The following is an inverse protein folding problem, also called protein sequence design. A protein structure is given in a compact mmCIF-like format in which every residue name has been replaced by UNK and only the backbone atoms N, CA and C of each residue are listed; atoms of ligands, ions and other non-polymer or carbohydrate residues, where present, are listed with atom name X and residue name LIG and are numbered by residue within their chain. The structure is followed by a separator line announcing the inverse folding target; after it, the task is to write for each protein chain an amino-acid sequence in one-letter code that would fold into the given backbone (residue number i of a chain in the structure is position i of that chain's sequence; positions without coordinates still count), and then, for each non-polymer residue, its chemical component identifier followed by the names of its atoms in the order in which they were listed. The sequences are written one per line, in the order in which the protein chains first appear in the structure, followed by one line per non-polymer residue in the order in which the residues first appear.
data_IF_072605972103
#
_entry.id   IF_072605972103
#
_cell.length_a   1.000
_cell.length_b   1.000
_cell.length_c   1.000
_cell.angle_alpha   90.00
_cell.angle_beta   90.00
_cell.angle_gamma   90.00
#
_symmetry.space_group_name_H-M   'P 1'
#
loop_
_entity.id
_entity.type
_entity.pdbx_description
1 polymer ?
#
# COMPACT_ATOMS: atom_id res chain seq x y z
N UNK A 1 28.46 -51.93 55.31
CA UNK A 1 27.95 -50.76 56.11
C UNK A 1 27.02 -49.97 54.81
N UNK A 2 26.24 -50.50 53.89
CA UNK A 2 25.60 -49.51 52.86
C UNK A 2 23.75 -49.02 52.87
N UNK A 3 23.67 -49.12 53.93
CA UNK A 3 22.06 -48.94 54.11
C UNK A 3 22.02 -47.63 55.04
N UNK A 4 22.75 -47.06 55.84
CA UNK A 4 22.76 -45.84 56.14
C UNK A 4 22.22 -44.53 55.33
N UNK A 5 23.39 -44.64 53.97
CA UNK A 5 23.26 -43.48 53.18
C UNK A 5 22.15 -43.43 52.54
N UNK A 6 21.11 -44.30 52.27
CA UNK A 6 20.32 -44.03 51.30
C UNK A 6 19.47 -43.59 52.05
N UNK A 7 18.86 -43.56 53.32
CA UNK A 7 17.95 -43.20 53.95
C UNK A 7 17.79 -41.49 54.55
N UNK A 8 19.03 -41.28 54.72
CA UNK A 8 19.72 -39.32 54.48
C UNK A 8 19.27 -38.94 53.13
N UNK A 9 19.94 -39.77 52.18
CA UNK A 9 19.30 -38.88 50.67
C UNK A 9 17.79 -38.48 50.33
N UNK A 10 17.06 -39.35 50.86
CA UNK A 10 15.08 -39.15 50.52
C UNK A 10 15.02 -38.39 51.45
N UNK A 11 15.70 -37.58 52.61
CA UNK A 11 14.97 -37.02 53.85
C UNK A 11 15.55 -35.29 52.98
N UNK A 12 16.84 -35.34 52.44
CA UNK A 12 17.56 -34.07 51.60
C UNK A 12 16.20 -33.46 50.37
N UNK A 13 15.47 -34.47 50.07
CA UNK A 13 14.46 -34.49 48.91
C UNK A 13 12.85 -33.39 49.23
N UNK A 14 12.93 -33.32 50.49
CA UNK A 14 11.43 -32.81 50.27
C UNK A 14 11.77 -31.56 50.39
N UNK A 15 11.61 -31.13 48.73
CA UNK A 15 11.26 -29.77 48.28
C UNK A 15 10.49 -29.46 48.70
N UNK A 16 10.67 -27.94 49.45
CA UNK A 16 9.78 -27.08 50.03
C UNK A 16 8.62 -26.83 48.56
N UNK A 17 7.91 -27.37 48.89
CA UNK A 17 6.67 -26.72 47.68
C UNK A 17 5.80 -25.54 48.44
N UNK A 18 6.27 -24.51 48.30
CA UNK A 18 5.98 -22.85 48.62
C UNK A 18 4.86 -23.01 47.77
N UNK A 19 3.57 -23.62 48.31
CA UNK A 19 1.91 -23.21 47.39
C UNK A 19 2.38 -21.83 47.25
N UNK A 20 1.87 -21.48 46.43
CA UNK A 20 0.87 -19.56 46.24
C UNK A 20 0.29 -19.13 47.62
N UNK A 21 0.66 -18.28 48.20
CA UNK A 21 0.04 -17.61 48.90
C UNK A 21 -1.54 -17.17 49.04
N UNK A 22 -2.58 -17.30 49.89
CA UNK A 22 -3.71 -16.92 49.22
C UNK A 22 -3.76 -15.45 48.80
N UNK A 23 -2.81 -14.38 49.47
CA UNK A 23 -2.14 -13.26 48.89
C UNK A 23 -1.98 -12.90 47.87
N UNK A 24 -0.91 -13.85 47.19
CA UNK A 24 -0.05 -13.62 46.10
C UNK A 24 -1.20 -13.63 45.03
N UNK A 25 -2.23 -15.03 45.40
CA UNK A 25 -3.35 -14.99 43.98
C UNK A 25 -4.29 -14.32 43.96
N UNK A 26 -4.64 -13.38 45.20
CA UNK A 26 -5.02 -12.30 45.14
C UNK A 26 -4.88 -10.97 44.27
N UNK A 27 -3.70 -10.93 44.75
CA UNK A 27 -2.68 -9.63 44.08
C UNK A 27 -2.87 -9.79 42.80
N UNK A 28 -2.40 -11.25 41.98
CA UNK A 28 -2.52 -11.45 40.51
C UNK A 28 -3.93 -11.57 39.93
N UNK A 29 -4.93 -11.80 40.37
CA UNK A 29 -6.19 -11.55 39.93
C UNK A 29 -6.13 -10.03 39.91
N UNK A 30 -6.04 -9.15 40.59
CA UNK A 30 -6.42 -7.73 40.66
C UNK A 30 -5.75 -6.77 39.92
N UNK A 31 -4.29 -7.72 39.68
CA UNK A 31 -3.48 -7.22 38.83
C UNK A 31 -3.71 -7.27 37.03
N UNK A 32 -4.06 -8.77 36.62
CA UNK A 32 -4.54 -9.28 35.31
C UNK A 32 -6.73 -8.53 35.01
N UNK A 33 -7.30 -8.15 36.54
CA UNK A 33 -8.13 -7.39 36.46
C UNK A 33 -7.93 -5.86 36.14
N UNK A 34 -6.58 -5.02 36.95
CA UNK A 34 -6.70 -3.91 36.23
C UNK A 34 -6.21 -3.99 34.41
N UNK A 35 -5.37 -4.98 33.98
CA UNK A 35 -4.83 -5.29 32.92
C UNK A 35 -5.89 -5.22 31.41
N UNK A 36 -6.92 -5.94 32.14
CA UNK A 36 -8.10 -6.00 31.49
C UNK A 36 -8.94 -5.32 31.14
N UNK A 37 -9.01 -4.40 32.39
CA UNK A 37 -9.82 -3.18 31.87
C UNK A 37 -9.58 -2.18 31.18
N UNK A 38 -7.72 -2.07 31.13
CA UNK A 38 -7.02 -1.10 30.30
C UNK A 38 -7.45 -1.42 28.80
N UNK A 39 -7.15 -3.05 28.52
CA UNK A 39 -6.79 -3.55 27.40
C UNK A 39 -7.50 -4.23 26.68
N UNK A 40 -9.42 -4.22 26.98
CA UNK A 40 -10.25 -4.75 26.29
C UNK A 40 -10.79 -3.34 25.63
N UNK A 41 -10.73 -2.34 26.07
CA UNK A 41 -11.49 -0.83 25.23
C UNK A 41 -9.94 -0.56 23.89
N UNK A 42 -8.96 -0.87 24.52
CA UNK A 42 -7.71 -0.25 23.51
C UNK A 42 -7.76 -1.52 22.15
N UNK A 43 -8.00 -2.64 22.89
CA UNK A 43 -8.11 -3.75 21.37
C UNK A 43 -9.58 -3.84 21.13
N UNK A 44 -10.56 -3.47 21.67
CA UNK A 44 -11.80 -2.81 20.34
C UNK A 44 -12.01 -2.37 19.94
N UNK A 45 -11.19 -0.51 20.11
CA UNK A 45 -10.83 0.17 19.08
C UNK A 45 -9.91 -0.30 18.15
N UNK A 46 -8.67 -0.67 18.51
CA UNK A 46 -7.84 -1.20 17.32
C UNK A 46 -8.30 -1.73 16.19
N UNK A 47 -9.57 -3.12 16.77
CA UNK A 47 -9.88 -3.62 15.61
C UNK A 47 -11.16 -2.86 14.89
N UNK A 48 -11.53 -2.05 15.51
CA UNK A 48 -12.73 -1.16 14.64
C UNK A 48 -12.38 -0.40 13.67
N UNK A 49 -11.03 0.61 13.75
CA UNK A 49 -10.09 1.09 12.80
C UNK A 49 -9.72 0.05 11.62
N UNK A 50 -9.13 -0.96 12.34
CA UNK A 50 -8.75 -2.34 11.09
C UNK A 50 -9.82 -2.63 10.50
N UNK A 51 -10.71 -3.00 10.61
CA UNK A 51 -12.46 -2.97 9.84
C UNK A 51 -12.78 -1.92 8.87
N UNK A 52 -12.48 -0.34 9.57
CA UNK A 52 -13.10 0.50 8.56
C UNK A 52 -12.17 1.09 7.70
N UNK A 53 -10.67 0.70 7.92
CA UNK A 53 -9.78 0.49 6.99
C UNK A 53 -9.96 -0.27 5.49
N UNK A 54 -10.44 -1.43 6.00
CA UNK A 54 -10.56 -2.54 5.21
C UNK A 54 -11.97 -2.60 4.43
N UNK A 55 -13.01 -1.56 4.90
CA UNK A 55 -14.20 -1.58 4.44
C UNK A 55 -13.76 -0.45 3.26
N UNK A 56 -12.99 0.16 3.36
CA UNK A 56 -12.32 1.67 2.48
C UNK A 56 -11.65 1.05 1.47
N UNK A 57 -10.65 0.01 1.36
CA UNK A 57 -10.04 -0.92 0.55
C UNK A 57 -10.95 -1.30 -0.22
N UNK A 58 -12.09 -1.86 0.45
CA UNK A 58 -13.46 -2.71 -0.41
C UNK A 58 -13.97 -1.46 -1.11
N UNK A 59 -14.58 -0.62 -0.41
CA UNK A 59 -15.24 0.47 -1.43
C UNK A 59 -14.48 1.13 -2.55
N UNK A 60 -12.97 1.31 -2.83
CA UNK A 60 -12.11 1.81 -3.59
C UNK A 60 -12.16 0.78 -4.77
N UNK A 61 -11.92 -0.80 -4.66
CA UNK A 61 -12.62 -1.99 -5.35
C UNK A 61 -13.18 -2.07 -6.32
N UNK A 62 -14.69 -1.72 -5.51
CA UNK A 62 -16.34 -1.28 -5.75
C UNK A 62 -16.44 -0.42 -7.18
N UNK A 63 -15.58 0.85 -6.06
CA UNK A 63 -15.89 2.01 -7.26
C UNK A 63 -15.02 1.89 -8.39
N UNK A 64 -13.47 1.70 -8.16
CA UNK A 64 -12.59 1.26 -9.37
C UNK A 64 -13.39 0.02 -10.64
N UNK A 65 -13.94 -1.08 -10.20
CA UNK A 65 -14.54 -2.07 -11.08
C UNK A 65 -15.65 -1.77 -11.21
N UNK A 66 -16.61 -0.95 -10.99
CA UNK A 66 -17.95 0.08 -11.28
C UNK A 66 -17.97 0.66 -12.40
N UNK A 67 -16.54 1.70 -11.98
CA UNK A 67 -16.59 2.25 -13.59
C UNK A 67 -15.87 1.51 -14.53
N UNK A 68 -14.85 0.80 -14.43
CA UNK A 68 -14.65 0.24 -15.68
C UNK A 68 -15.77 -0.62 -16.30
N UNK A 69 -17.12 -1.10 -15.77
CA UNK A 69 -18.02 -1.85 -15.96
C UNK A 69 -19.00 -0.64 -16.84
N UNK A 70 -19.33 0.54 -15.88
CA UNK A 70 -19.78 1.31 -16.59
C UNK A 70 -19.48 2.08 -18.62
N UNK A 71 -18.24 1.87 -18.22
CA UNK A 71 -17.18 2.37 -19.48
C UNK A 71 -17.48 1.18 -20.77
N UNK A 72 -17.64 0.12 -20.61
CA UNK A 72 -17.49 -0.86 -20.84
C UNK A 72 -19.19 -1.23 -22.14
N UNK A 73 -20.02 -0.89 -21.14
CA UNK A 73 -21.35 -0.82 -21.76
C UNK A 73 -21.88 0.91 -22.25
N UNK A 74 -22.36 0.83 -23.71
CA UNK A 74 -23.23 1.79 -24.02
C UNK A 74 -24.41 2.62 -23.33
N UNK A 75 -24.47 3.82 -22.74
CA UNK A 75 -25.62 4.13 -21.99
C UNK A 75 -26.81 3.65 -22.24
N UNK A 76 -27.34 3.29 -23.36
CA UNK A 76 -28.37 3.17 -23.52
C UNK A 76 -28.99 1.14 -23.00
N UNK A 77 -27.82 0.61 -22.15
CA UNK A 77 -27.52 -0.41 -22.08
C UNK A 77 -27.65 -0.80 -20.57
N UNK A 78 -27.17 0.29 -20.07
CA UNK A 78 -27.10 0.30 -18.25
C UNK A 78 -27.88 0.25 -17.26
N UNK A 79 -29.36 -0.25 -17.23
CA UNK A 79 -30.07 -0.31 -16.51
C UNK A 79 -29.67 -0.38 -15.44
N UNK A 80 -28.84 -0.84 -14.61
CA UNK A 80 -28.57 -1.13 -13.23
C UNK A 80 -27.96 -0.15 -12.57
N UNK A 81 -26.99 0.51 -13.48
CA UNK A 81 -26.04 2.13 -12.47
C UNK A 81 -27.04 3.65 -13.35
N UNK A 82 -28.16 3.20 -14.21
CA UNK A 82 -28.78 4.23 -14.76
C UNK A 82 -29.46 5.38 -14.10
N UNK A 83 -30.17 4.26 -13.79
CA UNK A 83 -31.16 4.70 -12.32
C UNK A 83 -31.60 5.24 -11.43
N UNK A 84 -31.91 6.19 -10.86
CA UNK A 84 -32.29 7.13 -9.92
C UNK A 84 -32.15 6.54 -8.31
N UNK A 85 -31.65 6.99 -7.43
CA UNK A 85 -31.11 6.97 -6.03
C UNK A 85 -31.97 5.92 -5.59
N UNK A 86 -31.47 4.90 -4.80
CA UNK A 86 -32.61 3.85 -3.78
C UNK A 86 -33.66 3.02 -4.56
N UNK A 87 -32.97 1.84 -5.02
CA UNK A 87 -33.76 0.84 -5.77
C UNK A 87 -33.70 -0.68 -4.99
N UNK A 88 -32.50 -0.45 -4.10
CA UNK A 88 -32.54 -1.98 -3.31
C UNK A 88 -32.02 -3.21 -4.38
N UNK A 89 -31.57 -2.76 -5.42
CA UNK A 89 -30.64 -3.47 -6.30
C UNK A 89 -29.20 -3.39 -6.21
N UNK A 90 -28.55 -3.05 -4.85
CA UNK A 90 -27.27 -3.59 -4.95
C UNK A 90 -26.25 -4.52 -4.84
N UNK A 91 -27.58 -5.93 -4.70
CA UNK A 91 -27.10 -6.71 -4.77
C UNK A 91 -26.77 -7.26 -6.24
N UNK A 92 -27.38 -7.01 -7.03
CA UNK A 92 -28.26 -6.88 -8.54
C UNK A 92 -26.58 -6.55 -9.39
N UNK A 93 -25.90 -5.36 -8.85
CA UNK A 93 -24.91 -4.01 -9.15
C UNK A 93 -23.72 -5.02 -8.85
N UNK A 94 -23.86 -5.84 -7.88
CA UNK A 94 -22.76 -6.66 -7.31
C UNK A 94 -22.47 -7.76 -8.33
N UNK A 95 -23.55 -8.38 -8.50
CA UNK A 95 -23.81 -9.48 -9.21
C UNK A 95 -23.78 -9.28 -11.14
N UNK A 96 -23.83 -8.08 -11.29
CA UNK A 96 -23.08 -7.78 -12.67
C UNK A 96 -21.73 -7.45 -12.50
N UNK A 97 -21.44 -6.89 -11.48
CA UNK A 97 -19.68 -7.34 -11.70
C UNK A 97 -18.94 -8.37 -11.55
N UNK A 98 -19.60 -9.31 -10.92
CA UNK A 98 -19.50 -10.71 -10.65
C UNK A 98 -19.21 -11.60 -12.31
N UNK A 99 -20.63 -11.11 -12.73
CA UNK A 99 -20.72 -11.89 -14.13
C UNK A 99 -19.82 -10.90 -15.23
N UNK A 100 -19.59 -9.95 -15.22
CA UNK A 100 -18.46 -9.27 -15.86
C UNK A 100 -17.10 -9.17 -15.62
N UNK A 101 -16.76 -10.46 -14.72
CA UNK A 101 -15.72 -11.09 -14.25
C UNK A 101 -14.79 -10.25 -13.77
N UNK A 102 -15.04 -8.80 -12.90
CA UNK A 102 -14.54 -7.75 -12.74
C UNK A 102 -14.24 -7.59 -11.40
N UNK A 103 -15.17 -8.88 -10.10
CA UNK A 103 -14.80 -9.25 -9.16
C UNK A 103 -15.34 -10.36 -9.23
N UNK A 104 -14.58 -11.42 -7.99
CA UNK A 104 -14.94 -12.75 -8.38
C UNK A 104 -15.78 -13.39 -7.05
N UNK A 105 -16.10 -12.38 -6.12
CA UNK A 105 -17.22 -12.70 -5.45
C UNK A 105 -17.92 -10.90 -4.64
N UNK A 106 -18.79 -11.31 -4.20
CA UNK A 106 -19.74 -10.42 -3.42
C UNK A 106 -18.63 -9.61 -2.46
N UNK A 107 -18.48 -8.24 -2.65
CA UNK A 107 -17.91 -7.98 -1.53
C UNK A 107 -19.11 -7.42 -0.38
N UNK A 108 -18.50 -7.95 0.88
CA UNK A 108 -19.45 -6.98 1.74
C UNK A 108 -18.41 -6.47 2.84
N UNK A 109 -18.93 -5.60 3.78
CA UNK A 109 -18.57 -4.92 5.11
C UNK A 109 -18.21 -5.88 5.76
N UNK A 110 -16.83 -5.83 6.01
CA UNK A 110 -16.15 -6.48 8.10
C UNK A 110 -16.95 -6.09 9.17
N UNK A 111 -17.67 -4.92 8.88
CA UNK A 111 -18.59 -4.26 10.02
C UNK A 111 -19.23 -4.73 10.00
N UNK A 112 -20.31 -5.07 11.31
CA UNK A 112 -21.21 -5.40 11.98
C UNK A 112 -22.47 -4.41 11.44
N UNK A 113 -23.50 -4.81 10.58
CA UNK A 113 -24.40 -3.72 10.78
C UNK A 113 -24.53 -2.79 9.06
N UNK A 114 -22.90 -2.85 9.06
CA UNK A 114 -22.61 -2.12 7.89
C UNK A 114 -22.73 -2.52 6.41
N UNK A 115 -23.78 -2.13 5.29
CA UNK A 115 -23.93 -2.55 4.22
C UNK A 115 -23.20 -1.84 3.06
N UNK A 116 -22.85 -2.05 1.72
CA UNK A 116 -22.22 -0.82 1.01
C UNK A 116 -23.31 -0.29 -0.13
N UNK A 117 -23.73 0.87 -0.06
CA UNK A 117 -24.97 1.03 -0.72
C UNK A 117 -24.38 2.22 -2.08
N UNK A 118 -25.36 1.80 -3.47
CA UNK A 118 -24.83 2.86 -4.81
C UNK A 118 -25.11 3.93 -4.43
N UNK A 119 -25.07 5.38 -4.15
CA UNK A 119 -25.05 6.29 -3.95
C UNK A 119 -25.52 7.04 -5.32
N UNK A 120 -26.19 6.40 -6.76
CA UNK A 120 -25.86 6.70 -7.79
C UNK A 120 -25.08 7.20 -8.60
N UNK A 121 -23.77 7.72 -7.70
CA UNK A 121 -22.28 7.82 -8.59
C UNK A 121 -21.36 6.68 -7.99
N UNK A 122 -21.33 6.14 -6.70
CA UNK A 122 -20.40 5.41 -6.09
C UNK A 122 -20.97 4.80 -5.20
N UNK A 123 -20.00 3.97 -4.47
CA UNK A 123 -20.47 2.77 -3.63
C UNK A 123 -19.92 3.92 -2.44
N UNK A 124 -20.83 3.85 -1.50
CA UNK A 124 -20.70 4.46 -0.13
C UNK A 124 -20.83 3.21 1.33
N UNK A 125 -20.09 3.22 2.29
CA UNK A 125 -21.43 2.88 3.75
C UNK A 125 -22.12 3.39 3.95
N UNK A 126 -23.78 2.59 4.20
CA UNK A 126 -24.73 2.87 4.20
C UNK A 126 -24.84 4.43 5.45
N UNK A 127 -24.11 4.26 6.31
CA UNK A 127 -24.34 5.29 7.29
C UNK A 127 -23.78 6.54 7.11
N UNK A 128 -23.10 6.88 6.19
CA UNK A 128 -22.63 8.47 6.19
C UNK A 128 -22.02 8.64 4.09
N UNK A 129 -23.03 9.43 3.88
CA UNK A 129 -22.24 10.35 2.55
C UNK A 129 -20.98 11.19 2.55
N UNK A 130 -20.72 11.27 4.08
CA UNK A 130 -19.79 11.94 4.39
C UNK A 130 -18.55 11.42 4.57
N UNK A 131 -17.90 10.03 4.66
CA UNK A 131 -17.46 9.21 5.51
C UNK A 131 -16.19 8.85 4.85
N UNK A 132 -16.55 9.37 3.50
CA UNK A 132 -15.33 9.50 2.79
C UNK A 132 -14.18 10.24 3.15
N UNK A 133 -14.06 10.20 4.82
CA UNK A 133 -12.97 10.74 5.67
C UNK A 133 -11.93 10.03 6.71
N UNK A 134 -11.03 9.28 6.08
CA UNK A 134 -10.06 8.71 6.71
C UNK A 134 -9.82 7.52 7.03
N UNK A 135 -9.07 6.77 6.78
CA UNK A 135 -7.29 7.36 6.32
C UNK A 135 -6.91 7.31 5.21
N UNK A 136 -6.60 7.93 4.81
CA UNK A 136 -5.85 8.18 3.62
C UNK A 136 -6.02 8.07 2.08
N UNK A 137 -6.83 8.64 1.38
CA UNK A 137 -6.54 9.13 0.23
C UNK A 137 -5.95 10.45 -0.18
N UNK A 138 -4.61 10.43 -0.20
CA UNK A 138 -3.74 11.68 -0.43
C UNK A 138 -3.51 12.00 -1.47
N UNK A 139 -4.51 11.32 -2.40
CA UNK A 139 -4.31 11.62 -3.87
C UNK A 139 -5.47 10.40 -4.55
N UNK A 140 -5.93 11.04 -5.74
CA UNK A 140 -6.49 10.80 -6.55
C UNK A 140 -5.75 9.93 -7.96
N UNK A 141 -6.92 8.56 -7.94
CA UNK A 141 -5.82 7.93 -9.28
C UNK A 141 -7.61 8.30 -9.93
N UNK A 142 -7.31 9.11 -11.71
CA UNK A 142 -8.22 9.04 -12.62
C UNK A 142 -7.83 8.28 -13.74
N UNK A 143 -8.61 7.60 -14.39
CA UNK A 143 -7.75 7.15 -16.16
C UNK A 143 -8.28 7.96 -17.26
N UNK A 144 -8.46 9.38 -17.00
CA UNK A 144 -9.33 9.94 -17.80
C UNK A 144 -9.36 11.11 -18.56
N UNK A 145 -8.20 11.10 -18.70
CA UNK A 145 -7.68 11.85 -20.00
C UNK A 145 -6.60 10.75 -21.42
N UNK A 146 -7.82 10.93 -21.96
CA UNK A 146 -7.54 10.05 -23.19
C UNK A 146 -6.73 10.96 -24.45
N UNK A 147 -5.93 10.30 -25.00
CA UNK A 147 -5.49 10.49 -26.35
C UNK A 147 -4.78 9.19 -26.98
N UNK A 148 -5.59 8.49 -27.42
CA UNK A 148 -5.05 7.44 -28.82
C UNK A 148 -3.92 6.32 -27.63
N UNK A 149 -4.05 5.11 -27.69
CA UNK A 149 -3.89 3.93 -28.29
C UNK A 149 -2.32 3.17 -27.57
N UNK A 150 -2.19 3.39 -25.97
CA UNK A 150 -1.34 2.91 -25.43
C UNK A 150 -2.06 2.10 -24.13
N UNK A 151 -1.42 1.47 -23.20
CA UNK A 151 -2.30 0.73 -21.97
C UNK A 151 -3.07 1.12 -21.23
N UNK A 152 -4.08 0.87 -20.25
CA UNK A 152 -4.78 1.71 -19.37
C UNK A 152 -3.63 2.76 -18.58
N UNK A 153 -4.57 4.05 -17.93
CA UNK A 153 -3.79 4.84 -18.01
C UNK A 153 -3.92 5.42 -16.42
N UNK A 154 -2.94 5.43 -15.54
CA UNK A 154 -3.44 6.11 -14.22
C UNK A 154 -2.67 7.47 -14.32
N UNK A 155 -3.37 8.39 -13.61
CA UNK A 155 -2.96 9.76 -13.15
C UNK A 155 -3.44 10.04 -12.04
N UNK A 156 -2.31 10.44 -11.62
CA UNK A 156 -2.39 11.10 -10.24
C UNK A 156 -2.80 12.36 -10.06
N UNK A 157 -3.67 12.65 -8.76
CA UNK A 157 -3.58 13.86 -8.79
C UNK A 157 -3.90 14.21 -6.81
N UNK A 158 -2.45 15.05 -6.24
CA UNK A 158 -3.13 15.26 -4.85
C UNK A 158 -4.47 16.11 -4.55
N UNK A 159 -4.75 15.53 -3.41
CA UNK A 159 -6.33 15.70 -2.86
C UNK A 159 -5.68 17.23 -2.45
N UNK A 160 -4.79 17.22 -1.93
CA UNK A 160 -4.10 18.89 -1.40
C UNK A 160 -2.69 18.87 -1.57
N UNK A 161 -2.59 20.12 -2.57
CA UNK A 161 -0.99 20.42 -2.63
C UNK A 161 0.11 20.90 -1.60
N UNK A 162 -0.26 20.71 -0.38
CA UNK A 162 0.48 21.07 0.57
C UNK A 162 1.14 19.60 1.24
N UNK A 163 0.70 18.50 0.59
CA UNK A 163 0.72 16.92 1.07
C UNK A 163 2.30 16.62 -0.19
N UNK A 164 3.60 16.25 1.08
CA UNK A 164 4.66 15.51 0.59
C UNK A 164 4.99 14.75 0.60
N UNK A 165 3.50 13.48 1.04
CA UNK A 165 4.46 12.38 1.63
C UNK A 165 3.07 11.26 1.35
N UNK A 166 3.22 10.48 -0.11
CA UNK A 166 2.41 9.88 -0.38
C UNK A 166 2.46 8.11 -0.45
N UNK A 167 1.32 7.81 -0.25
CA UNK A 167 1.57 6.25 -0.25
C UNK A 167 0.77 5.75 -1.49
N UNK A 168 1.27 4.69 -2.36
CA UNK A 168 -0.06 4.25 -3.25
C UNK A 168 -0.94 2.87 -2.86
N UNK A 169 -2.01 3.02 -3.31
CA UNK A 169 -2.54 1.52 -3.29
C UNK A 169 -2.60 0.40 -3.95
N UNK A 170 -2.37 -0.69 -3.42
CA UNK A 170 -1.88 -1.63 -4.32
C UNK A 170 -2.57 -2.19 -5.46
N UNK A 171 -2.82 -2.92 -6.14
CA UNK A 171 -3.61 -3.23 -7.52
C UNK A 171 -3.12 -2.09 -8.50
N UNK A 172 -2.52 -0.88 -8.40
CA UNK A 172 -1.83 -0.36 -9.66
C UNK A 172 -0.54 -0.90 -9.91
N UNK A 173 -0.98 -1.05 -11.44
CA UNK A 173 0.46 -1.78 -12.08
C UNK A 173 1.13 -1.06 -13.61
N UNK A 174 0.62 0.41 -13.19
CA UNK A 174 1.81 1.50 -13.74
C UNK A 174 1.09 2.94 -13.50
N UNK A 175 2.43 3.76 -13.40
CA UNK A 175 2.43 5.24 -13.25
C UNK A 175 2.60 6.00 -14.67
N UNK A 176 1.85 7.11 -14.95
CA UNK A 176 1.95 7.17 -16.15
C UNK A 176 2.94 8.75 -16.12
N UNK A 177 3.32 8.56 -16.89
CA UNK A 177 4.72 9.75 -17.21
C UNK A 177 4.06 10.69 -18.76
N UNK A 178 4.69 11.76 -18.83
CA UNK A 178 4.87 12.61 -20.09
C UNK A 178 4.97 13.93 -19.81
N UNK A 179 5.14 14.88 -20.21
CA UNK A 179 6.16 16.37 -20.57
C UNK A 179 5.05 16.98 -19.82
N UNK A 180 3.52 16.88 -20.44
CA UNK A 180 2.11 17.35 -19.65
C UNK A 180 1.36 17.13 -18.82
N UNK A 181 1.76 15.69 -18.86
CA UNK A 181 0.16 14.43 -18.30
C UNK A 181 1.03 13.32 -17.19
N UNK A 182 2.31 14.41 -17.01
CA UNK A 182 2.75 13.12 -15.71
C UNK A 182 2.25 13.14 -14.54
N UNK A 183 1.97 11.96 -13.61
CA UNK A 183 0.97 11.93 -12.62
C UNK A 183 1.45 12.77 -11.08
N UNK A 184 2.52 12.55 -11.42
CA UNK A 184 3.16 13.30 -9.77
C UNK A 184 4.16 14.37 -10.47
N UNK A 185 4.49 15.19 -11.42
CA UNK A 185 5.50 16.04 -11.62
C UNK A 185 5.34 17.44 -10.75
N UNK A 186 6.13 17.38 -10.38
CA UNK A 186 6.34 18.92 -9.58
C UNK A 186 5.52 18.95 -8.54
N UNK A 187 5.19 17.98 -8.06
CA UNK A 187 4.17 18.15 -6.76
C UNK A 187 5.06 18.69 -5.12
N UNK A 188 6.57 18.46 -5.24
CA UNK A 188 7.20 18.75 -4.22
C UNK A 188 7.25 17.62 -3.10
N UNK A 189 6.98 16.33 -3.22
CA UNK A 189 6.90 14.99 -3.07
C UNK A 189 8.47 15.15 -2.01
N UNK A 190 8.41 14.52 -0.78
CA UNK A 190 9.53 14.08 -0.14
C UNK A 190 9.58 12.61 -0.04
N UNK A 191 8.47 12.06 0.04
CA UNK A 191 8.44 10.62 0.13
C UNK A 191 7.28 9.75 -0.94
N UNK A 192 7.47 8.77 -0.98
CA UNK A 192 6.17 7.95 -1.96
C UNK A 192 6.76 6.42 -1.70
N UNK A 193 5.83 6.40 -0.98
CA UNK A 193 5.62 4.40 -0.70
C UNK A 193 4.56 4.12 -2.07
N UNK A 194 5.81 3.15 -3.01
CA UNK A 194 5.37 2.72 -4.31
C UNK A 194 4.74 0.80 -3.78
N UNK A 195 3.41 0.91 -4.61
CA UNK A 195 2.66 -0.43 -4.42
C UNK A 195 3.71 -2.14 -4.64
N UNK A 196 3.24 -3.12 -4.76
CA UNK A 196 3.87 -4.16 -4.34
C UNK A 196 3.34 -4.88 -6.21
N UNK A 197 2.33 -4.26 -6.85
CA UNK A 197 1.90 -4.95 -7.65
C UNK A 197 2.20 -3.89 -8.99
N UNK A 198 2.93 -3.19 -8.66
CA UNK A 198 3.72 -2.06 -9.27
C UNK A 198 4.42 -2.23 -10.80
N UNK A 199 4.40 -2.51 -12.49
CA UNK A 199 5.08 -2.51 -12.79
C UNK A 199 6.00 -2.13 -13.42
N UNK A 200 4.91 -0.42 -14.23
CA UNK A 200 5.64 0.26 -14.80
C UNK A 200 5.78 2.13 -14.38
N UNK A 201 6.84 2.37 -13.98
CA UNK A 201 6.81 3.99 -14.10
C UNK A 201 7.38 4.48 -15.11
N UNK A 202 6.47 5.46 -15.44
CA UNK A 202 6.64 5.51 -16.95
C UNK A 202 7.37 7.46 -17.30
N UNK A 203 7.88 8.15 -18.37
CA UNK A 203 8.68 8.95 -18.23
C UNK A 203 8.13 10.15 -17.78
N UNK A 204 9.28 10.75 -16.44
CA UNK A 204 8.44 12.27 -15.70
C UNK A 204 7.72 12.25 -15.01
N UNK A 205 7.05 10.50 -14.30
CA UNK A 205 5.90 10.08 -13.35
C UNK A 205 6.95 10.87 -12.60
N UNK A 206 7.51 11.22 -12.02
CA UNK A 206 8.01 11.76 -10.28
C UNK A 206 8.87 13.02 -10.58
N UNK A 207 8.77 13.46 -12.09
CA UNK A 207 9.37 14.80 -11.97
C UNK A 207 9.69 15.91 -11.46
N UNK A 208 10.94 16.03 -11.10
CA UNK A 208 10.93 17.72 -10.29
C UNK A 208 10.53 17.49 -8.53
N UNK A 209 10.95 16.80 -7.89
CA UNK A 209 10.34 16.65 -6.87
C UNK A 209 11.51 16.24 -5.49
N UNK A 210 10.99 16.35 -4.20
CA UNK A 210 12.08 16.41 -3.00
C UNK A 210 12.60 14.92 -2.74
N UNK A 211 12.10 14.42 -3.04
CA UNK A 211 12.79 12.80 -2.82
C UNK A 211 14.23 12.14 -2.52
N UNK A 212 14.30 11.89 -1.61
CA UNK A 212 15.63 11.84 -1.17
C UNK A 212 15.81 10.17 -0.74
N UNK A 213 15.11 9.35 -0.72
CA UNK A 213 15.52 7.93 -0.85
C UNK A 213 14.03 7.18 -1.67
N UNK A 214 14.33 6.08 -2.05
CA UNK A 214 13.25 5.59 -3.42
C UNK A 214 13.24 4.36 -2.92
N UNK A 215 12.15 3.51 -2.73
CA UNK A 215 12.19 1.59 -2.96
C UNK A 215 11.28 1.24 -4.17
N UNK A 216 11.84 0.52 -4.81
CA UNK A 216 11.03 0.12 -5.82
C UNK A 216 11.11 -1.38 -5.89
N UNK A 217 9.83 -1.37 -5.67
CA UNK A 217 9.12 -2.84 -5.54
C UNK A 217 9.30 -4.02 -6.52
N UNK A 218 9.31 -5.07 -6.29
CA UNK A 218 10.13 -6.67 -7.23
C UNK A 218 9.37 -6.72 -8.46
N UNK A 219 8.46 -6.32 -8.36
CA UNK A 219 7.59 -6.78 -10.26
C UNK A 219 7.78 -4.96 -11.08
N UNK A 220 8.38 -4.02 -10.49
CA UNK A 220 8.52 -3.30 -11.47
C UNK A 220 9.47 -4.25 -12.19
N UNK A 221 9.31 -3.73 -13.71
CA UNK A 221 10.35 -4.20 -14.86
C UNK A 221 10.41 -2.93 -15.64
N UNK A 222 9.73 -1.56 -15.69
CA UNK A 222 10.05 -0.60 -16.42
C UNK A 222 10.29 1.14 -15.90
N UNK A 223 11.37 1.96 -15.84
CA UNK A 223 11.62 2.82 -15.04
C UNK A 223 11.77 3.86 -16.64
N UNK A 224 10.73 4.64 -16.89
CA UNK A 224 11.41 5.46 -18.38
C UNK A 224 12.09 6.91 -18.12
N UNK A 225 12.03 7.27 -19.40
CA UNK A 225 13.30 8.56 -19.23
C UNK A 225 12.75 9.46 -18.34
N UNK A 226 14.06 9.80 -17.97
CA UNK A 226 13.26 11.33 -16.85
C UNK A 226 12.60 10.81 -15.45
N UNK A 227 12.04 9.54 -15.23
CA UNK A 227 10.99 9.06 -14.59
C UNK A 227 11.09 9.78 -13.33
N UNK A 228 12.24 9.75 -12.34
CA UNK A 228 12.73 10.30 -11.04
C UNK A 228 13.56 11.72 -11.31
N UNK A 229 14.29 12.11 -12.56
CA UNK A 229 14.75 13.46 -12.87
C UNK A 229 14.25 14.14 -11.94
N UNK A 230 14.98 15.09 -11.44
CA UNK A 230 15.46 16.38 -10.69
C UNK A 230 14.65 15.96 -9.12
N UNK A 231 15.33 15.01 -9.07
CA UNK A 231 14.86 14.58 -7.25
C UNK A 231 16.57 14.61 -6.89
N UNK A 232 16.42 14.78 -5.60
CA UNK A 232 17.92 14.15 -4.91
C UNK A 232 17.98 13.04 -3.92
N UNK A 233 17.50 12.00 -5.14
CA UNK A 233 17.87 10.56 -4.44
C UNK A 233 19.11 10.46 -4.33
N UNK A 234 19.24 9.61 -2.94
CA UNK A 234 20.59 9.61 -2.28
C UNK A 234 20.85 7.53 -1.87
N UNK A 235 19.48 7.53 -1.89
CA UNK A 235 19.58 6.15 -1.85
C UNK A 235 18.46 5.50 -2.08
N UNK A 236 18.57 4.32 -3.24
CA UNK A 236 17.78 3.50 -3.84
C UNK A 236 17.50 2.10 -2.93
N UNK A 237 16.73 1.26 -3.16
CA UNK A 237 16.33 -0.23 -2.94
C UNK A 237 15.67 -0.66 -3.96
N UNK A 238 16.59 -1.57 -4.47
CA UNK A 238 15.77 -2.49 -5.61
C UNK A 238 15.54 -3.72 -5.47
N UNK A 239 14.02 -4.14 -5.37
CA UNK A 239 13.68 -5.35 -4.95
C UNK A 239 13.58 -6.47 -6.95
N UNK A 240 13.68 -5.61 -7.89
CA UNK A 240 13.71 -6.25 -8.73
C UNK A 240 14.37 -7.19 -9.30
N UNK A 241 14.30 -8.27 -10.36
CA UNK A 241 15.57 -8.55 -11.15
C UNK A 241 16.19 -7.72 -12.02
N UNK A 242 17.58 -7.81 -12.23
CA UNK A 242 18.55 -7.37 -12.67
C UNK A 242 17.96 -7.20 -14.43
N UNK A 243 17.66 -9.17 -14.82
CA UNK A 243 17.40 -9.77 -15.94
C UNK A 243 15.81 -9.03 -16.64
N UNK A 244 15.32 -8.26 -15.29
CA UNK A 244 13.95 -7.90 -16.05
C UNK A 244 13.43 -6.62 -15.43
N UNK A 245 14.76 -5.69 -14.78
CA UNK A 245 14.03 -4.13 -15.04
C UNK A 245 14.70 -3.84 -16.04
N UNK A 246 14.34 -2.98 -16.61
CA UNK A 246 14.56 -1.82 -17.77
C UNK A 246 14.42 -0.37 -17.13
N UNK A 247 15.67 0.07 -16.82
CA UNK A 247 15.78 1.84 -16.71
C UNK A 247 16.06 2.62 -17.75
N UNK A 248 15.46 3.81 -17.89
CA UNK A 248 15.69 4.31 -19.39
C UNK A 248 16.87 5.34 -18.95
N UNK A 249 17.18 6.07 -20.38
CA UNK A 249 17.84 7.33 -19.89
C UNK A 249 18.03 8.27 -18.92
N UNK A 250 18.79 9.04 -18.05
CA UNK A 250 18.03 10.38 -17.54
C UNK A 250 17.47 9.94 -16.23
N UNK A 251 16.81 8.61 -15.98
CA UNK A 251 15.48 8.18 -15.30
C UNK A 251 16.17 8.68 -13.72
N UNK A 252 17.34 9.06 -13.01
CA UNK A 252 17.73 9.57 -11.78
C UNK A 252 18.70 10.91 -11.89
N UNK A 253 18.52 11.56 -11.33
CA UNK A 253 19.68 12.51 -11.11
C UNK A 253 19.24 14.12 -11.64
N UNK A 254 19.89 14.95 -11.58
CA UNK A 254 19.58 16.65 -11.48
C UNK A 254 20.84 17.09 -12.64
N UNK A 255 20.22 17.66 -13.51
CA UNK A 255 21.06 18.13 -14.94
C UNK A 255 21.52 17.44 -15.96
N UNK A 256 21.25 18.29 -17.22
CA UNK A 256 21.52 17.11 -18.26
C UNK A 256 22.45 16.33 -18.73
N UNK A 257 23.64 16.72 -17.97
CA UNK A 257 24.97 15.90 -18.30
C UNK A 257 24.98 14.63 -17.08
N UNK A 258 24.61 15.08 -16.28
CA UNK A 258 25.03 15.01 -14.70
C UNK A 258 24.07 13.87 -14.65
N UNK A 259 22.94 13.91 -14.77
CA UNK A 259 21.57 12.42 -14.71
C UNK A 259 21.77 11.28 -15.44
N UNK A 260 22.79 11.67 -16.89
CA UNK A 260 22.79 10.36 -17.56
C UNK A 260 24.02 9.57 -16.78
N UNK A 261 25.32 10.25 -15.96
CA UNK A 261 25.76 9.36 -15.58
C UNK A 261 25.46 9.11 -14.33
N UNK A 262 24.82 9.79 -13.40
CA UNK A 262 24.00 8.98 -12.01
C UNK A 262 23.23 7.64 -12.61
N UNK A 263 22.68 7.69 -13.68
CA UNK A 263 21.59 6.76 -14.14
C UNK A 263 22.56 5.56 -14.57
N UNK A 264 23.35 6.00 -15.33
CA UNK A 264 24.24 4.95 -15.92
C UNK A 264 25.08 4.38 -15.05
N UNK A 265 25.32 5.20 -14.02
CA UNK A 265 26.39 4.56 -12.84
C UNK A 265 25.36 3.75 -11.85
N UNK A 266 24.18 3.74 -11.95
CA UNK A 266 22.84 2.87 -10.96
C UNK A 266 22.79 1.91 -12.30
N UNK A 267 22.36 1.62 -13.21
CA UNK A 267 22.18 0.03 -13.93
C UNK A 267 23.78 -0.27 -14.12
N UNK A 268 24.96 0.24 -14.19
CA UNK A 268 26.20 -0.79 -13.41
C UNK A 268 26.00 -1.44 -12.40
N UNK A 269 26.00 -0.36 -11.42
CA UNK A 269 26.20 -1.25 -9.84
C UNK A 269 25.23 -2.27 -9.69
N UNK A 270 23.46 -1.94 -10.25
CA UNK A 270 22.36 -2.62 -10.19
C UNK A 270 22.62 -4.27 -11.03
N UNK A 271 23.25 -4.24 -12.28
CA UNK A 271 23.52 -5.46 -12.98
C UNK A 271 24.71 -6.17 -12.68
N UNK A 272 25.51 -5.65 -11.74
CA UNK A 272 26.25 -6.27 -11.15
C UNK A 272 26.43 -6.82 -9.55
N UNK A 273 25.39 -6.09 -8.68
CA UNK A 273 25.05 -6.27 -7.19
C UNK A 273 23.58 -6.89 -6.89
N UNK A 274 23.06 -6.90 -8.06
CA UNK A 274 21.85 -7.56 -7.68
C UNK A 274 20.98 -6.77 -6.98
N UNK A 275 19.47 -7.43 -6.67
CA UNK A 275 17.83 -6.95 -5.60
C UNK A 275 19.20 -6.60 -4.35
N UNK A 276 18.95 -5.08 -4.09
CA UNK A 276 19.62 -4.57 -2.96
C UNK A 276 19.29 -3.06 -2.89
N UNK A 277 20.08 -2.19 -1.65
CA UNK A 277 20.46 -0.87 -1.33
C UNK A 277 21.42 -0.45 -2.08
N UNK A 278 21.03 0.55 -3.37
CA UNK A 278 22.53 1.48 -3.37
C UNK A 278 22.20 2.66 -2.93
N UNK A 279 23.32 3.40 -2.59
CA UNK A 279 23.94 4.26 -2.28
C UNK A 279 24.83 5.72 -2.89
N UNK A 280 24.22 6.65 -3.17
CA UNK A 280 25.17 7.38 -4.37
C UNK A 280 26.37 7.82 -3.01
N UNK A 281 27.65 7.79 -3.32
CA UNK A 281 28.87 8.21 -2.32
C UNK A 281 29.74 8.39 -3.76
N UNK A 282 30.56 9.19 -3.38
CA UNK A 282 31.39 10.07 -4.40
C UNK A 282 31.42 9.57 -5.77
N UNK A 283 30.29 9.91 -6.40
CA UNK A 283 30.00 10.36 -7.87
C UNK A 283 29.84 8.84 -8.37
N UNK A 284 29.37 8.09 -7.95
CA UNK A 284 28.80 6.63 -7.74
C UNK A 284 28.16 5.40 -6.90
N UNK A 285 26.89 4.70 -7.65
CA UNK A 285 25.83 3.99 -7.09
C UNK A 285 27.19 3.19 -6.20
N UNK A 286 26.73 2.31 -5.13
CA UNK A 286 27.62 1.53 -4.65
C UNK A 286 26.60 0.40 -3.58
N UNK A 287 26.47 -0.60 -3.94
CA UNK A 287 25.32 -1.67 -3.14
C UNK A 287 25.90 -1.84 -1.84
N UNK A 288 25.36 -1.69 -1.33
CA UNK A 288 25.20 -1.85 0.36
C UNK A 288 25.05 -3.10 1.20
N UNK A 289 24.86 -3.49 0.35
CA UNK A 289 24.88 -5.44 0.70
C UNK A 289 25.95 -6.12 1.39
N UNK A 290 27.20 -5.36 1.06
CA UNK A 290 28.60 -5.67 1.40
C UNK A 290 28.59 -5.18 2.77
N UNK A 291 28.26 -5.85 3.88
CA UNK A 291 28.26 -6.08 5.63
C UNK A 291 27.76 -7.62 6.01
#
# INVERSE_FOLDING_TARGET
MKGKRKTELIKALGHNRSGFTLVELMIVVAVIGILVAIAVPIYTSSTEVAKIATDQANLRILNSVTNQYLFSQPDEYNNYFNEEIDSGRDLERMNALIDANLIYKQIASVRPGVSFIWDGKKWTDGEDSSAASGPLSHYLLSTNDYEEGWAPHVIGHLINDSEKNIQLPEGIRSILGGQNTAAFREKGLESVILPSSLQNIYSHAFYGNNLTELIIPGEVIFIGTMAFYNNPIKKVTIMSDPGQLTIQDRAFGTGYTESKIITDSLKEAFLIGGPGTYLWVVNEWVNNNQG
#
